data_IF_276040969950
#
_entry.id   IF_276040969950
#
_cell.length_a   1.000
_cell.length_b   1.000
_cell.length_c   1.000
_cell.angle_alpha   90.00
_cell.angle_beta   90.00
_cell.angle_gamma   90.00
#
_symmetry.space_group_name_H-M   'P 1'
#
loop_
_entity.id
_entity.type
_entity.pdbx_description
1 polymer ?
#
# COMPACT_ATOMS: atom_id res chain seq x y z
N UNK A 1 -18.16 0.47 20.70
CA UNK A 1 -19.19 -0.60 20.37
C UNK A 1 -20.27 0.19 19.00
N UNK A 2 -20.73 1.29 19.26
CA UNK A 2 -21.56 2.45 18.70
C UNK A 2 -21.19 3.07 17.80
N UNK A 3 -19.45 3.07 17.77
CA UNK A 3 -18.89 3.90 16.84
C UNK A 3 -18.42 3.33 15.11
N UNK A 4 -18.33 1.93 15.89
CA UNK A 4 -17.79 1.18 15.15
C UNK A 4 -19.34 0.81 14.32
N UNK A 5 -20.19 0.78 14.33
CA UNK A 5 -21.74 0.71 14.05
C UNK A 5 -22.22 2.00 13.29
N UNK A 6 -21.84 2.91 13.42
CA UNK A 6 -21.43 3.84 12.31
C UNK A 6 -20.72 4.57 11.36
N UNK A 7 -19.30 3.80 11.41
CA UNK A 7 -18.52 3.30 10.08
C UNK A 7 -18.70 2.45 9.53
N UNK A 8 -18.93 1.21 10.02
CA UNK A 8 -19.46 -0.31 9.11
C UNK A 8 -20.93 0.65 8.39
N UNK A 9 -22.02 1.46 8.88
CA UNK A 9 -22.87 1.35 8.33
C UNK A 9 -22.78 2.33 7.21
N UNK A 10 -21.51 3.60 7.12
CA UNK A 10 -21.06 4.11 6.15
C UNK A 10 -20.49 3.50 5.55
N UNK A 11 -19.71 2.47 5.78
CA UNK A 11 -18.92 1.58 4.74
C UNK A 11 -19.72 0.59 3.54
N UNK A 12 -20.75 0.32 4.42
CA UNK A 12 -21.66 -0.81 3.30
C UNK A 12 -22.51 0.35 2.66
N UNK A 13 -22.30 1.37 3.11
CA UNK A 13 -23.07 2.69 2.05
C UNK A 13 -22.58 3.03 0.60
N UNK A 14 -21.35 3.26 0.92
CA UNK A 14 -20.12 3.67 0.20
C UNK A 14 -19.53 2.46 -0.51
N UNK A 15 -19.82 1.28 -0.11
CA UNK A 15 -19.62 -0.09 -1.19
C UNK A 15 -20.63 -0.58 -2.22
N UNK A 16 -22.17 -0.25 -1.78
CA UNK A 16 -23.45 -0.26 -2.59
C UNK A 16 -23.13 0.77 -3.57
N UNK A 17 -23.10 1.97 -3.36
CA UNK A 17 -22.78 3.25 -4.12
C UNK A 17 -21.64 2.85 -5.61
N UNK A 18 -20.65 2.29 -4.79
CA UNK A 18 -19.99 1.68 -5.77
C UNK A 18 -19.70 0.49 -6.59
N UNK A 19 -21.35 -0.41 -6.31
CA UNK A 19 -21.43 -1.52 -6.95
C UNK A 19 -21.56 -1.23 -8.79
N UNK A 20 -20.91 -1.96 -9.84
CA UNK A 20 -20.67 -1.78 -11.18
C UNK A 20 -22.13 -1.62 -11.70
N UNK A 21 -23.74 -2.53 -11.23
CA UNK A 21 -24.73 -2.38 -11.29
C UNK A 21 -25.44 -2.68 -10.33
N UNK A 22 -26.51 -1.49 -10.32
CA UNK A 22 -27.30 -1.10 -8.83
C UNK A 22 -28.82 -1.81 -9.74
N UNK A 23 -29.33 -2.62 -9.05
CA UNK A 23 -30.83 -2.73 -9.10
C UNK A 23 -31.30 -2.39 -7.71
N UNK A 24 -32.91 -2.63 -7.54
CA UNK A 24 -33.73 -1.85 -6.77
C UNK A 24 -33.50 -2.41 -5.42
N UNK A 25 -33.28 -3.48 -5.41
CA UNK A 25 -33.00 -4.53 -4.07
C UNK A 25 -31.35 -3.62 -3.54
N UNK A 26 -30.39 -3.46 -4.33
CA UNK A 26 -29.39 -2.58 -4.32
C UNK A 26 -29.57 -0.96 -3.77
N UNK A 27 -30.64 -0.51 -3.93
CA UNK A 27 -31.39 1.21 -3.68
C UNK A 27 -32.48 0.80 -1.96
N UNK A 28 -32.46 -0.28 -2.05
CA UNK A 28 -33.64 -0.42 -0.84
C UNK A 28 -32.28 -0.73 0.69
N UNK A 29 -31.30 -1.66 -0.03
CA UNK A 29 -29.81 -1.64 0.98
C UNK A 29 -29.36 -0.26 0.92
N UNK A 30 -29.55 0.31 0.00
CA UNK A 30 -28.81 2.46 0.52
C UNK A 30 -29.36 2.84 1.04
N UNK A 31 -30.68 2.63 1.02
CA UNK A 31 -31.64 3.63 2.26
C UNK A 31 -31.33 3.16 3.45
N UNK A 32 -31.40 1.44 3.47
CA UNK A 32 -31.21 1.15 4.82
C UNK A 32 -29.86 1.92 5.25
N UNK A 33 -28.55 1.26 4.78
CA UNK A 33 -27.67 1.29 5.44
C UNK A 33 -27.73 3.22 5.81
N UNK A 34 -27.52 4.02 4.41
CA UNK A 34 -28.04 5.42 5.43
C UNK A 34 -28.27 5.75 6.61
N UNK A 35 -29.85 5.00 7.04
CA UNK A 35 -30.62 5.42 7.77
C UNK A 35 -29.91 4.59 8.70
N UNK A 36 -29.29 3.47 8.89
CA UNK A 36 -28.26 2.73 9.83
C UNK A 36 -27.77 4.25 10.42
N UNK A 37 -26.54 4.53 9.31
CA UNK A 37 -25.67 5.75 9.65
C UNK A 37 -25.91 6.60 10.21
N UNK A 38 -27.48 7.17 9.35
CA UNK A 38 -27.80 8.49 10.25
C UNK A 38 -28.47 8.18 11.85
N UNK A 39 -28.45 7.30 12.43
CA UNK A 39 -29.26 6.46 13.60
C UNK A 39 -27.98 6.43 14.32
N UNK A 40 -26.56 5.62 14.40
CA UNK A 40 -25.71 5.04 14.80
C UNK A 40 -24.40 6.81 14.77
N UNK A 41 -24.58 7.25 14.14
CA UNK A 41 -23.69 8.61 14.15
C UNK A 41 -23.84 9.72 14.91
N UNK A 42 -24.85 9.47 15.84
CA UNK A 42 -25.29 10.59 17.03
C UNK A 42 -24.43 10.20 17.61
N UNK A 43 -23.33 9.17 18.19
CA UNK A 43 -22.40 8.80 19.16
C UNK A 43 -21.71 10.03 19.10
N UNK A 44 -21.15 10.97 17.53
CA UNK A 44 -20.30 11.44 17.47
C UNK A 44 -20.07 13.04 18.35
N UNK A 45 -21.77 13.12 18.41
CA UNK A 45 -22.30 14.40 18.94
C UNK A 45 -22.25 13.94 20.27
N UNK A 46 -23.02 13.31 20.95
CA UNK A 46 -23.01 12.35 22.71
C UNK A 46 -21.26 12.43 22.86
N UNK A 47 -19.89 11.67 22.06
CA UNK A 47 -18.85 11.92 22.44
C UNK A 47 -17.90 13.44 22.31
N UNK A 48 -18.83 14.93 22.38
CA UNK A 48 -18.25 15.96 21.73
C UNK A 48 -17.63 16.09 20.93
N UNK A 49 -17.52 14.79 19.89
CA UNK A 49 -16.57 15.09 18.53
C UNK A 49 -17.33 16.12 17.84
N UNK A 50 -18.37 15.83 17.95
CA UNK A 50 -19.44 16.82 16.92
C UNK A 50 -20.36 17.46 17.21
N UNK A 51 -20.49 18.29 18.84
CA UNK A 51 -20.92 18.92 19.03
C UNK A 51 -22.56 19.47 18.46
N UNK A 52 -21.81 20.29 17.56
CA UNK A 52 -22.78 21.31 16.38
C UNK A 52 -23.72 20.35 15.24
N UNK A 53 -23.40 19.41 15.34
CA UNK A 53 -24.28 18.25 14.64
C UNK A 53 -23.76 18.05 13.25
N UNK A 54 -24.57 17.93 12.01
CA UNK A 54 -23.92 16.78 10.68
C UNK A 54 -24.41 17.62 9.34
N UNK A 55 -24.11 18.74 10.05
CA UNK A 55 -24.11 19.51 8.58
C UNK A 55 -23.16 20.05 7.43
N UNK A 56 -22.03 18.21 7.16
CA UNK A 56 -21.24 18.25 5.98
C UNK A 56 -21.70 18.51 4.97
N UNK A 57 -21.41 19.17 3.38
CA UNK A 57 -21.96 18.95 2.67
C UNK A 57 -21.79 17.52 2.02
N UNK A 58 -20.50 16.86 2.53
CA UNK A 58 -20.13 15.58 1.72
C UNK A 58 -20.98 14.59 2.62
N UNK A 59 -21.82 14.96 4.02
CA UNK A 59 -22.98 14.07 4.75
C UNK A 59 -23.91 14.20 3.78
N UNK A 60 -24.39 15.41 3.77
CA UNK A 60 -25.80 15.89 2.85
C UNK A 60 -25.66 15.34 1.54
N UNK A 61 -24.42 14.85 1.20
CA UNK A 61 -25.09 14.50 -0.35
C UNK A 61 -25.55 13.10 -0.24
N UNK A 62 -25.21 12.30 1.08
CA UNK A 62 -25.39 10.87 0.65
C UNK A 62 -27.24 10.63 0.15
N UNK A 63 -27.72 11.44 1.30
CA UNK A 63 -28.97 11.67 1.02
C UNK A 63 -29.88 11.42 -0.54
N UNK A 64 -28.79 11.93 -1.10
CA UNK A 64 -29.08 12.41 -2.75
C UNK A 64 -28.64 11.46 -3.90
N UNK A 65 -28.16 10.28 -3.49
CA UNK A 65 -27.27 9.19 -4.60
C UNK A 65 -28.39 8.16 -4.78
N UNK A 66 -29.45 7.72 -3.98
CA UNK A 66 -30.89 6.86 -4.37
C UNK A 66 -31.05 7.69 -5.80
N UNK A 67 -31.73 9.12 -5.81
CA UNK A 67 -32.25 10.08 -6.66
C UNK A 67 -31.58 10.14 -7.67
N UNK A 68 -30.55 10.42 -7.89
CA UNK A 68 -29.24 10.49 -8.56
C UNK A 68 -29.07 9.34 -9.48
N UNK A 69 -28.83 7.84 -8.58
CA UNK A 69 -28.39 6.71 -9.34
C UNK A 69 -29.70 6.29 -10.21
N UNK A 70 -30.66 6.71 -9.60
CA UNK A 70 -32.58 6.44 -11.06
C UNK A 70 -31.97 7.31 -11.96
N UNK A 71 -31.74 8.77 -11.79
CA UNK A 71 -31.76 9.63 -12.96
C UNK A 71 -30.81 9.02 -14.09
N UNK A 72 -29.37 8.85 -13.48
CA UNK A 72 -27.75 8.94 -14.33
C UNK A 72 -27.35 7.52 -14.35
N UNK A 73 -27.95 6.63 -13.48
CA UNK A 73 -27.00 5.30 -13.40
C UNK A 73 -26.40 5.32 -12.61
N UNK A 74 -25.35 4.10 -12.15
CA UNK A 74 -24.69 3.85 -11.15
C UNK A 74 -23.13 4.92 -11.24
N UNK A 75 -22.82 5.20 -10.23
CA UNK A 75 -21.61 5.91 -10.49
C UNK A 75 -20.13 5.79 -10.51
N UNK A 76 -20.24 4.70 -11.10
CA UNK A 76 -19.27 3.94 -11.53
C UNK A 76 -18.00 4.66 -12.42
N UNK A 77 -16.79 4.64 -11.64
CA UNK A 77 -15.70 5.61 -12.50
C UNK A 77 -15.74 6.98 -11.80
N UNK A 78 -16.85 7.44 -11.06
CA UNK A 78 -17.10 8.90 -10.48
C UNK A 78 -16.41 9.13 -9.19
N UNK A 79 -14.99 8.45 -8.63
CA UNK A 79 -14.94 8.83 -7.70
C UNK A 79 -13.99 9.90 -7.12
N UNK A 80 -13.73 10.58 -6.25
CA UNK A 80 -12.63 11.93 -5.77
C UNK A 80 -11.66 11.12 -5.92
N UNK A 81 -11.23 9.88 -5.89
CA UNK A 81 -10.07 9.84 -6.62
C UNK A 81 -9.19 9.59 -7.59
N UNK A 82 -10.25 9.32 -8.02
CA UNK A 82 -9.89 10.01 -9.78
C UNK A 82 -9.22 11.47 -10.26
N UNK A 83 -9.99 12.42 -9.52
CA UNK A 83 -9.68 13.74 -9.71
C UNK A 83 -8.82 14.29 -9.04
N UNK A 84 -8.60 13.49 -7.72
CA UNK A 84 -7.74 14.01 -6.69
C UNK A 84 -6.42 13.19 -7.44
N UNK A 85 -6.29 11.88 -8.02
CA UNK A 85 -5.24 11.40 -8.27
C UNK A 85 -4.79 12.52 -9.59
N UNK A 86 -5.51 13.14 -10.59
CA UNK A 86 -5.15 14.04 -11.85
C UNK A 86 -4.77 14.78 -11.12
N UNK A 87 -5.26 15.77 -10.25
CA UNK A 87 -4.85 16.93 -9.75
C UNK A 87 -3.28 16.28 -8.60
N UNK A 88 -2.93 15.14 -8.12
CA UNK A 88 -1.84 15.06 -7.95
C UNK A 88 -0.71 15.22 -8.31
N UNK A 89 -0.94 14.64 -9.68
CA UNK A 89 -0.04 14.24 -10.88
C UNK A 89 0.15 15.88 -11.95
N UNK A 90 -1.28 16.73 -11.64
CA UNK A 90 -0.88 18.29 -12.39
C UNK A 90 -0.73 19.38 -11.74
N UNK A 91 -1.18 18.56 -10.08
CA UNK A 91 -1.13 20.53 -9.56
C UNK A 91 0.06 20.08 -8.38
N UNK A 92 -0.45 19.08 -7.60
CA UNK A 92 0.67 18.90 -6.31
C UNK A 92 1.98 18.43 -6.56
N UNK A 93 2.25 17.56 -7.71
CA UNK A 93 3.61 17.33 -8.11
C UNK A 93 4.24 18.67 -8.52
N UNK A 94 3.69 19.36 -9.66
CA UNK A 94 4.17 20.83 -10.43
C UNK A 94 4.86 21.26 -9.17
N UNK A 95 3.61 21.97 -8.08
CA UNK A 95 3.75 22.64 -7.36
C UNK A 95 5.20 22.42 -6.09
N UNK A 96 5.03 21.36 -6.08
CA UNK A 96 6.57 20.80 -5.53
C UNK A 96 7.81 21.19 -5.59
N UNK A 97 7.32 21.01 -6.94
CA UNK A 97 9.07 20.75 -7.98
C UNK A 97 9.14 22.22 -8.56
N UNK A 98 8.33 23.33 -8.03
CA UNK A 98 8.52 24.84 -8.42
C UNK A 98 8.98 25.14 -7.49
N UNK A 99 9.87 26.79 -8.14
CA UNK A 99 10.05 27.44 -7.02
C UNK A 99 9.11 28.20 -5.81
N UNK A 100 8.00 27.79 -5.73
CA UNK A 100 6.81 28.80 -5.36
C UNK A 100 6.44 30.17 -5.67
N UNK A 101 7.71 30.58 -6.43
CA UNK A 101 7.61 31.95 -7.05
C UNK A 101 6.89 32.02 -8.30
N UNK A 102 6.02 32.74 -8.28
CA UNK A 102 4.85 33.02 -9.86
C UNK A 102 5.14 31.17 -10.46
N UNK A 103 4.28 30.54 -9.23
CA UNK A 103 4.82 29.19 -9.56
C UNK A 103 3.98 28.30 -10.66
N UNK A 104 2.53 29.18 -11.23
CA UNK A 104 1.92 28.86 -11.96
C UNK A 104 2.41 28.63 -13.16
N UNK A 105 3.14 29.37 -13.86
CA UNK A 105 3.95 29.47 -15.22
C UNK A 105 5.19 28.13 -15.31
N UNK A 106 5.27 27.82 -14.10
CA UNK A 106 6.86 26.81 -13.87
C UNK A 106 5.53 25.53 -13.98
N UNK A 107 4.24 25.30 -13.43
CA UNK A 107 3.88 24.08 -12.83
C UNK A 107 2.97 23.33 -14.26
N UNK A 108 2.95 24.89 -15.52
CA UNK A 108 2.06 24.96 -16.57
C UNK A 108 3.28 23.92 -17.52
N UNK A 109 4.58 24.98 -17.34
CA UNK A 109 5.70 24.10 -18.42
C UNK A 109 6.23 22.71 -18.01
N UNK A 110 6.34 22.10 -16.50
CA UNK A 110 6.50 20.70 -16.02
C UNK A 110 4.95 19.70 -16.13
N UNK A 111 4.24 20.50 -16.15
CA UNK A 111 3.22 19.85 -16.73
C UNK A 111 3.18 19.41 -18.80
N UNK A 112 3.55 20.64 -19.28
CA UNK A 112 3.44 20.38 -20.54
C UNK A 112 4.50 19.73 -21.13
N UNK A 113 5.62 19.72 -20.43
CA UNK A 113 6.99 18.81 -20.37
C UNK A 113 6.62 17.40 -20.26
N UNK A 114 6.01 17.10 -19.39
CA UNK A 114 5.36 15.49 -18.84
C UNK A 114 4.67 15.18 -19.76
N UNK A 115 3.34 16.04 -20.10
CA UNK A 115 3.14 15.23 -21.48
C UNK A 115 3.40 15.22 -22.90
N UNK A 116 4.43 15.52 -22.99
CA UNK A 116 5.63 15.92 -24.47
C UNK A 116 6.12 14.40 -24.22
N UNK A 117 6.76 13.82 -22.77
CA UNK A 117 7.51 13.01 -22.70
C UNK A 117 6.75 11.65 -22.85
N UNK A 118 5.90 11.51 -22.15
CA UNK A 118 4.49 10.33 -22.71
C UNK A 118 3.88 10.64 -23.70
N UNK A 119 3.81 11.47 -24.48
CA UNK A 119 3.39 11.29 -26.28
C UNK A 119 4.92 10.96 -26.69
N UNK A 120 6.01 11.25 -26.70
CA UNK A 120 7.30 10.55 -26.91
C UNK A 120 7.29 9.36 -26.75
N UNK A 121 6.91 8.79 -25.14
CA UNK A 121 7.55 7.26 -25.58
C UNK A 121 6.23 6.60 -25.43
N UNK A 122 5.24 6.82 -25.72
CA UNK A 122 4.24 5.87 -26.60
C UNK A 122 4.23 6.04 -27.92
N UNK A 123 5.00 6.59 -28.87
CA UNK A 123 5.59 6.53 -30.16
C UNK A 123 6.86 5.68 -29.99
N UNK A 124 7.64 6.20 -29.24
CA UNK A 124 8.68 5.03 -29.28
C UNK A 124 8.58 3.73 -28.87
N UNK A 125 7.40 3.54 -28.01
CA UNK A 125 7.27 2.10 -27.42
C UNK A 125 6.72 1.47 -28.53
N UNK A 126 5.96 2.35 -29.64
CA UNK A 126 5.10 1.66 -30.90
C UNK A 126 6.12 1.54 -31.70
N UNK A 127 7.20 1.48 -31.82
CA UNK A 127 8.12 1.19 -33.19
C UNK A 127 9.10 0.55 -32.12
N UNK A 128 9.19 -0.02 -31.25
CA UNK A 128 10.25 -1.07 -30.77
C UNK A 128 11.60 -0.36 -30.18
N UNK A 129 11.57 0.65 -29.93
CA UNK A 129 12.77 1.75 -29.96
C UNK A 129 12.78 1.78 -28.14
N UNK A 130 12.08 1.15 -27.40
CA UNK A 130 12.11 0.81 -26.03
C UNK A 130 12.49 -0.82 -25.86
N UNK A 131 12.47 -1.37 -26.05
CA UNK A 131 13.22 -2.56 -26.23
C UNK A 131 14.15 -3.28 -25.93
N UNK A 132 14.43 -3.78 -24.97
CA UNK A 132 15.73 -3.97 -24.29
C UNK A 132 15.85 -2.97 -23.20
N UNK A 133 17.43 -2.94 -22.85
CA UNK A 133 18.06 -2.51 -21.97
C UNK A 133 19.41 -1.72 -22.26
N UNK A 134 19.56 -0.49 -22.36
CA UNK A 134 21.27 -0.01 -22.69
C UNK A 134 22.12 -0.98 -22.25
N UNK A 135 22.25 -1.88 -21.08
CA UNK A 135 22.92 -3.03 -20.26
C UNK A 135 23.45 -3.94 -21.20
N UNK A 136 21.59 -4.36 -21.76
CA UNK A 136 22.05 -5.62 -22.74
C UNK A 136 22.57 -5.19 -23.98
N UNK A 137 22.20 -4.17 -24.86
CA UNK A 137 23.02 -3.62 -25.81
C UNK A 137 24.87 -3.04 -25.62
N UNK A 138 25.00 -2.69 -24.63
CA UNK A 138 26.41 -2.84 -23.81
C UNK A 138 26.96 -4.13 -23.99
N UNK A 139 26.08 -4.89 -23.05
CA UNK A 139 26.83 -6.35 -22.90
C UNK A 139 26.94 -7.00 -24.02
N UNK A 140 26.18 -6.94 -25.23
CA UNK A 140 25.72 -7.99 -26.52
C UNK A 140 27.34 -6.74 -27.85
N UNK A 141 27.52 -5.83 -27.09
CA UNK A 141 28.73 -5.34 -27.79
C UNK A 141 29.72 -5.50 -27.17
N UNK A 142 29.71 -6.36 -25.92
CA UNK A 142 31.30 -6.47 -25.16
C UNK A 142 31.38 -7.71 -25.82
N UNK A 143 30.27 -8.76 -25.45
CA UNK A 143 30.45 -9.93 -26.42
C UNK A 143 30.86 -9.74 -27.66
N UNK A 144 29.98 -9.48 -28.49
CA UNK A 144 30.77 -9.06 -29.76
C UNK A 144 32.33 -8.84 -30.10
N UNK A 145 32.83 -7.46 -28.93
CA UNK A 145 33.69 -7.55 -28.90
C UNK A 145 34.59 -8.45 -28.59
N UNK A 146 34.38 -9.17 -27.20
CA UNK A 146 35.22 -9.99 -27.03
C UNK A 146 35.02 -11.01 -28.17
N UNK A 147 34.48 -11.64 -28.81
CA UNK A 147 34.31 -12.62 -30.08
C UNK A 147 35.36 -12.48 -31.36
N UNK A 148 35.03 -11.45 -31.31
CA UNK A 148 36.28 -10.63 -32.62
C UNK A 148 37.65 -10.45 -31.81
N UNK A 149 38.01 -10.06 -30.81
CA UNK A 149 39.61 -10.37 -30.14
C UNK A 149 40.15 -11.73 -30.14
N UNK A 150 38.91 -13.04 -29.30
CA UNK A 150 39.32 -14.35 -29.56
C UNK A 150 40.03 -14.48 -31.10
N UNK A 151 39.57 -13.69 -31.96
CA UNK A 151 39.99 -14.33 -33.64
C UNK A 151 41.60 -13.68 -33.56
N UNK A 152 42.34 -12.95 -32.79
CA UNK A 152 43.72 -12.14 -32.72
C UNK A 152 44.40 -12.59 -31.60
N UNK A 153 44.56 -13.42 -31.06
CA UNK A 153 45.49 -14.06 -29.96
C UNK A 153 46.59 -13.36 -29.79
N UNK A 154 46.90 -12.69 -29.25
CA UNK A 154 48.57 -12.16 -28.32
C UNK A 154 48.40 -11.39 -27.17
N UNK A 155 48.67 -12.29 -26.00
CA UNK A 155 49.59 -11.67 -24.90
C UNK A 155 49.50 -10.47 -24.84
N UNK A 156 48.97 -10.05 -23.48
CA UNK A 156 49.49 -9.05 -22.09
C UNK A 156 49.00 -8.97 -21.25
N UNK A 157 49.58 -9.74 -19.87
CA UNK A 157 49.15 -9.31 -18.04
C UNK A 157 49.28 -7.80 -17.82
N UNK A 158 48.17 -7.41 -17.10
CA UNK A 158 48.31 -6.45 -16.50
C UNK A 158 47.32 -6.33 -15.43
N UNK A 159 48.09 -6.42 -14.22
CA UNK A 159 47.22 -5.63 -12.97
C UNK A 159 46.60 -4.68 -12.95
N UNK A 160 45.28 -4.37 -12.45
CA UNK A 160 45.37 -3.07 -11.85
C UNK A 160 44.33 -3.05 -10.54
N UNK A 161 44.58 -2.93 -9.34
CA UNK A 161 43.86 -2.73 -8.14
C UNK A 161 43.08 -1.38 -8.66
N UNK A 162 41.87 -1.17 -8.21
CA UNK A 162 40.89 -0.11 -7.75
C UNK A 162 40.33 -0.23 -6.34
N UNK A 163 41.08 0.82 -5.80
CA UNK A 163 40.11 1.30 -4.80
C UNK A 163 38.86 2.05 -4.84
N UNK A 164 37.89 1.57 -3.98
CA UNK A 164 36.29 2.01 -4.32
C UNK A 164 36.10 3.08 -3.14
N UNK A 165 36.53 4.27 -3.20
CA UNK A 165 35.86 5.44 -2.39
C UNK A 165 34.42 5.29 -2.74
N UNK A 166 33.79 5.00 -1.65
CA UNK A 166 32.48 5.00 -1.74
C UNK A 166 32.00 6.46 -1.31
N UNK A 167 31.13 6.91 -2.88
CA UNK A 167 30.09 7.55 -2.66
C UNK A 167 29.24 8.61 -1.66
N UNK A 168 29.86 10.20 -1.80
CA UNK A 168 28.99 10.61 -1.15
C UNK A 168 27.63 10.49 -1.45
N UNK A 169 26.55 10.86 0.00
CA UNK A 169 25.46 11.08 0.41
C UNK A 169 25.04 11.76 -0.99
N UNK A 170 24.23 11.47 -2.11
CA UNK A 170 23.45 12.16 -3.21
C UNK A 170 21.82 11.51 -3.36
N UNK A 171 20.73 12.02 -2.55
CA UNK A 171 19.37 12.32 -2.81
C UNK A 171 19.03 11.20 -2.91
N UNK A 172 18.27 10.63 -1.94
CA UNK A 172 17.37 9.46 -1.89
C UNK A 172 15.87 9.63 -2.00
N UNK A 173 15.99 10.75 -2.71
CA UNK A 173 14.29 11.08 -3.44
C UNK A 173 13.70 10.16 -3.87
N UNK A 174 13.77 9.03 -4.14
CA UNK A 174 13.40 7.58 -4.38
C UNK A 174 11.87 8.10 -4.48
N UNK A 175 11.05 8.46 -5.35
CA UNK A 175 9.49 8.09 -5.27
C UNK A 175 8.58 8.23 -4.53
N UNK A 176 8.67 8.63 -3.39
CA UNK A 176 8.00 8.93 -2.08
C UNK A 176 6.25 8.49 -2.39
N UNK A 177 6.03 9.14 -3.74
CA UNK A 177 5.07 9.54 -3.92
C UNK A 177 3.92 7.91 -5.00
N UNK A 178 5.09 7.11 -5.08
CA UNK A 178 4.63 5.79 -5.17
C UNK A 178 3.81 5.02 -4.42
N UNK A 179 2.70 6.11 -3.42
CA UNK A 179 2.48 5.50 -2.32
C UNK A 179 1.04 4.96 -2.53
N UNK A 180 0.32 5.39 -3.43
CA UNK A 180 -1.03 4.52 -3.38
C UNK A 180 -1.76 4.70 -5.31
N UNK A 181 -1.99 3.79 -5.70
CA UNK A 181 -2.62 3.92 -7.26
C UNK A 181 -2.88 2.71 -7.73
N UNK A 182 -3.23 2.56 -9.67
CA UNK A 182 -3.70 1.41 -9.60
C UNK A 182 -2.18 0.52 -10.01
N UNK A 183 -2.25 -0.67 -10.47
CA UNK A 183 -1.21 -1.39 -10.90
C UNK A 183 -1.59 -2.51 -11.65
N UNK A 184 -0.82 -2.26 -12.84
CA UNK A 184 -0.91 -3.51 -14.18
C UNK A 184 -0.58 -4.64 -14.06
N UNK A 185 -1.05 -5.76 -13.87
CA UNK A 185 -0.70 -7.24 -13.94
C UNK A 185 -1.64 -8.05 -13.62
N UNK A 186 -1.33 -9.54 -14.08
CA UNK A 186 -2.50 -10.44 -13.24
C UNK A 186 -2.58 -10.34 -11.65
N UNK A 187 -3.64 -10.72 -11.08
CA UNK A 187 -3.95 -10.47 -10.02
C UNK A 187 -3.38 -11.27 -8.66
N UNK A 188 -2.63 -10.80 -8.21
CA UNK A 188 -1.51 -12.02 -7.29
C UNK A 188 -3.31 -12.09 -6.11
N UNK A 189 -3.00 -13.14 -5.64
CA UNK A 189 -3.70 -13.61 -4.04
C UNK A 189 -2.74 -12.46 -3.53
N UNK A 190 -3.70 -11.83 -2.68
CA UNK A 190 -3.10 -10.72 -1.74
C UNK A 190 -1.63 -10.39 -1.33
N UNK A 191 -0.99 -9.64 -2.03
CA UNK A 191 0.70 -9.52 -1.91
C UNK A 191 0.77 -8.26 -0.82
N UNK A 192 1.58 -8.38 0.12
CA UNK A 192 1.75 -7.37 1.18
C UNK A 192 3.61 -8.03 1.34
N UNK A 193 4.06 -6.63 0.32
CA UNK A 193 5.66 -6.56 0.25
C UNK A 193 6.08 -5.16 1.48
N UNK A 194 6.89 -5.47 1.90
CA UNK A 194 7.84 -4.71 3.07
C UNK A 194 8.82 -4.05 2.63
N UNK A 195 9.10 -2.85 2.69
CA UNK A 195 10.10 -2.03 2.49
C UNK A 195 11.32 -2.34 2.32
N UNK A 196 12.26 -2.02 1.63
CA UNK A 196 13.46 -2.17 1.18
C UNK A 196 14.34 -2.16 1.82
N UNK A 197 14.46 -0.81 2.89
CA UNK A 197 15.05 -0.55 3.76
C UNK A 197 15.00 -0.87 5.61
N UNK A 198 15.46 -1.58 5.82
CA UNK A 198 15.05 -2.12 7.26
C UNK A 198 15.59 -0.86 8.34
N UNK A 199 14.89 -0.82 9.48
CA UNK A 199 15.03 0.19 10.36
C UNK A 199 15.75 -0.02 11.58
N UNK A 200 16.76 1.00 11.63
CA UNK A 200 17.94 0.71 13.23
C UNK A 200 17.38 0.85 14.25
N UNK A 201 17.87 0.47 15.40
CA UNK A 201 17.77 0.81 16.51
C UNK A 201 16.88 0.56 17.46
N UNK A 202 16.60 -0.97 17.12
CA UNK A 202 15.41 -2.35 17.65
C UNK A 202 16.32 -2.89 18.14
N UNK A 203 15.96 -3.75 19.56
CA UNK A 203 16.79 -5.12 19.52
C UNK A 203 16.35 -6.27 18.90
N UNK A 204 17.19 -6.89 18.02
CA UNK A 204 16.98 -7.49 17.18
C UNK A 204 17.45 -9.01 17.40
N UNK A 205 17.79 -9.24 18.89
CA UNK A 205 18.55 -9.93 19.03
C UNK A 205 17.72 -11.67 19.61
N UNK A 206 16.46 -11.06 20.42
CA UNK A 206 15.13 -12.28 20.19
C UNK A 206 14.02 -11.48 19.68
N UNK A 207 12.92 -12.27 19.95
CA UNK A 207 11.23 -11.51 19.96
C UNK A 207 10.87 -11.14 21.01
N UNK A 208 11.64 -11.57 22.35
CA UNK A 208 11.47 -11.00 23.47
C UNK A 208 11.74 -9.68 24.26
N UNK A 209 13.29 -9.91 23.70
CA UNK A 209 14.07 -8.23 23.60
C UNK A 209 12.57 -7.17 23.09
N UNK A 210 12.34 -7.28 21.27
CA UNK A 210 11.58 -6.88 20.50
C UNK A 210 10.53 -6.61 21.31
N UNK A 211 9.69 -7.51 21.64
CA UNK A 211 8.74 -7.44 22.32
C UNK A 211 8.56 -6.55 23.70
N UNK A 212 9.32 -6.46 24.12
CA UNK A 212 9.57 -5.68 25.44
C UNK A 212 9.87 -4.01 24.96
N UNK A 213 10.92 -4.06 23.84
CA UNK A 213 11.30 -2.26 23.46
C UNK A 213 10.02 -2.00 22.83
N UNK A 214 9.14 -2.59 21.99
CA UNK A 214 7.76 -1.89 21.72
C UNK A 214 6.64 -1.98 22.66
N UNK A 215 6.40 -2.63 23.70
CA UNK A 215 5.96 -2.72 24.55
C UNK A 215 4.79 -3.75 24.79
N UNK A 216 5.25 -5.12 23.79
CA UNK A 216 4.22 -6.00 23.25
C UNK A 216 4.50 -7.13 24.16
N UNK A 217 4.32 -7.41 25.53
CA UNK A 217 5.34 -8.63 26.29
C UNK A 217 4.26 -9.86 25.71
N UNK A 218 3.62 -10.30 25.18
CA UNK A 218 3.18 -11.48 24.46
C UNK A 218 3.80 -11.25 23.07
N UNK A 219 4.47 -10.91 22.25
CA UNK A 219 4.93 -10.93 21.11
C UNK A 219 5.51 -12.50 20.74
N UNK A 220 6.12 -12.78 21.46
CA UNK A 220 6.57 -14.18 21.43
C UNK A 220 5.21 -15.28 21.40
N UNK A 221 4.75 -15.59 22.31
CA UNK A 221 3.23 -16.29 22.17
C UNK A 221 2.21 -15.67 20.89
N UNK A 222 2.55 -14.45 20.44
CA UNK A 222 1.85 -14.75 18.78
C UNK A 222 2.27 -14.70 18.11
N UNK A 223 3.88 -15.02 17.84
CA UNK A 223 4.55 -15.30 16.60
C UNK A 223 4.23 -17.15 16.82
N UNK A 224 4.33 -17.75 17.76
CA UNK A 224 4.43 -19.10 18.38
C UNK A 224 3.04 -19.56 17.74
N UNK A 225 1.65 -18.62 18.14
CA UNK A 225 0.63 -18.92 17.37
C UNK A 225 0.12 -18.31 15.99
N UNK A 226 1.19 -17.65 15.30
CA UNK A 226 1.13 -17.49 13.63
C UNK A 226 1.96 -18.16 13.03
N UNK A 227 3.58 -19.29 13.76
CA UNK A 227 3.69 -20.42 13.06
C UNK A 227 2.52 -21.21 12.99
N UNK A 228 1.72 -21.62 14.39
CA UNK A 228 1.08 -22.81 14.17
C UNK A 228 0.19 -22.51 12.95
N UNK A 229 -0.28 -21.95 12.61
CA UNK A 229 -1.16 -21.24 11.94
C UNK A 229 -0.52 -21.66 10.75
N UNK A 230 0.31 -21.17 10.27
CA UNK A 230 1.25 -21.48 9.07
C UNK A 230 1.53 -22.83 8.43
N UNK A 231 1.91 -23.58 9.57
CA UNK A 231 1.91 -25.10 9.78
C UNK A 231 0.67 -25.87 9.54
N UNK A 232 -0.07 -25.07 9.92
CA UNK A 232 -1.94 -25.78 10.17
C UNK A 232 -2.66 -25.04 9.50
N UNK A 233 -2.93 -24.58 8.46
CA UNK A 233 -4.16 -23.71 7.78
C UNK A 233 -5.77 -24.08 7.86
N UNK A 234 -5.94 -25.25 8.25
CA UNK A 234 -7.17 -25.79 8.37
C UNK A 234 -7.69 -25.92 10.02
N UNK A 235 -6.53 -25.72 10.82
CA UNK A 235 -6.70 -25.50 12.31
C UNK A 235 -8.19 -24.55 12.72
N UNK A 236 -9.07 -25.11 13.19
CA UNK A 236 -9.60 -23.87 13.96
C UNK A 236 -9.85 -23.87 15.32
N UNK A 237 -9.72 -22.55 15.45
CA UNK A 237 -9.71 -22.10 17.41
C UNK A 237 -8.58 -21.98 17.56
N UNK A 238 -7.90 -20.81 18.74
CA UNK A 238 -7.12 -20.56 19.09
C UNK A 238 -6.05 -21.44 19.78
N UNK A 239 -5.24 -21.97 19.58
CA UNK A 239 -4.27 -23.12 19.90
C UNK A 239 -3.64 -22.57 21.26
N UNK A 240 -3.23 -23.13 22.41
CA UNK A 240 -2.16 -23.25 23.32
C UNK A 240 -1.18 -23.00 23.15
N UNK A 241 -0.77 -21.86 23.59
CA UNK A 241 0.62 -21.33 23.54
C UNK A 241 1.89 -22.84 23.73
N UNK A 242 1.66 -23.44 24.31
CA UNK A 242 2.32 -24.80 24.43
C UNK A 242 2.25 -25.63 23.79
N UNK A 243 1.22 -25.45 23.03
CA UNK A 243 1.00 -26.61 21.21
C UNK A 243 1.69 -25.73 20.52
N UNK A 244 2.20 -24.79 20.30
CA UNK A 244 2.89 -23.63 19.03
C UNK A 244 4.28 -24.22 19.06
N UNK A 245 5.08 -24.08 17.87
CA UNK A 245 6.29 -24.55 17.84
C UNK A 245 6.99 -23.44 18.48
N UNK A 246 8.27 -23.90 19.19
CA UNK A 246 9.60 -23.10 19.40
C UNK A 246 10.03 -22.11 19.20
N UNK A 247 10.32 -21.18 19.03
CA UNK A 247 10.79 -19.89 18.14
C UNK A 247 12.48 -19.45 18.43
N UNK A 248 12.80 -20.51 19.25
CA UNK A 248 14.57 -20.59 19.48
C UNK A 248 15.18 -20.01 18.40
N UNK A 249 14.95 -21.23 17.10
CA UNK A 249 15.54 -21.15 16.07
C UNK A 249 15.04 -20.13 14.81
N UNK A 250 14.55 -19.09 15.31
CA UNK A 250 14.45 -17.87 14.34
C UNK A 250 15.50 -16.58 15.05
N UNK A 251 16.28 -16.46 13.29
CA UNK A 251 17.12 -15.56 12.99
C UNK A 251 16.50 -14.23 12.28
N UNK A 252 18.04 -13.67 12.05
CA UNK A 252 17.40 -12.37 11.04
C UNK A 252 16.40 -11.59 10.98
N UNK A 253 16.25 -11.17 12.51
CA UNK A 253 14.72 -10.37 12.73
C UNK A 253 14.97 -9.15 12.20
N UNK A 254 14.41 -8.56 11.27
CA UNK A 254 14.40 -6.97 10.78
C UNK A 254 12.71 -6.35 10.90
N UNK A 255 13.21 -5.17 11.36
CA UNK A 255 11.99 -4.10 11.73
C UNK A 255 11.87 -3.10 10.37
N UNK A 256 10.69 -2.66 9.98
CA UNK A 256 10.10 -1.91 9.08
C UNK A 256 9.05 -0.76 9.62
N UNK A 257 9.37 -0.16 9.02
CA UNK A 257 8.23 1.16 9.28
C UNK A 257 7.21 1.40 8.13
N UNK A 258 7.20 0.51 7.33
CA UNK A 258 5.92 0.92 6.13
C UNK A 258 6.25 -0.47 5.40
N UNK A 259 4.94 -1.02 4.73
CA UNK A 259 4.41 -1.61 3.47
C UNK A 259 3.42 -1.98 3.26
N UNK A 260 3.65 -2.26 1.86
CA UNK A 260 2.82 -1.90 0.60
C UNK A 260 2.12 -3.21 0.05
N UNK A 261 0.66 -2.94 0.25
CA UNK A 261 -0.29 -4.25 0.50
C UNK A 261 -0.89 -3.57 -1.34
N UNK A 262 -0.94 -5.01 -2.39
CA UNK A 262 -1.88 -4.52 -3.24
C UNK A 262 -2.70 -5.44 -3.20
N UNK A 263 -4.14 -5.06 -3.42
CA UNK A 263 -5.54 -5.43 -3.27
C UNK A 263 -5.99 -5.12 -4.67
N UNK A 264 -7.64 -6.43 -4.76
CA UNK A 264 -8.51 -5.49 -6.09
C UNK A 264 -9.36 -5.06 -5.25
N UNK A 265 -9.67 -3.71 -5.78
CA UNK A 265 -10.47 -2.79 -5.52
C UNK A 265 -11.46 -3.03 -6.84
N UNK A 266 -12.33 -3.85 -6.56
CA UNK A 266 -13.74 -3.97 -8.18
C UNK A 266 -13.94 -2.39 -8.65
N UNK A 267 -14.18 -1.75 -7.71
CA UNK A 267 -15.34 -0.49 -8.05
C UNK A 267 -13.78 0.95 -8.75
N UNK A 268 -12.81 0.43 -8.97
CA UNK A 268 -11.67 1.22 -9.26
C UNK A 268 -10.90 0.99 -10.50
N UNK A 269 -11.18 1.13 -11.51
CA UNK A 269 -10.54 1.12 -12.61
C UNK A 269 -9.63 2.50 -13.28
N UNK A 270 -8.51 2.45 -13.62
CA UNK A 270 -8.23 1.42 -14.53
C UNK A 270 -6.80 1.08 -14.08
N UNK A 271 -6.61 -0.59 -14.10
CA UNK A 271 -5.37 -1.10 -14.45
C UNK A 271 -5.96 -2.64 -14.97
N UNK A 272 -5.08 -3.27 -15.22
CA UNK A 272 -5.46 -4.31 -16.00
C UNK A 272 -5.44 -5.35 -14.88
N UNK A 273 -7.36 -5.64 -14.19
CA UNK A 273 -7.36 -6.38 -13.42
C UNK A 273 -8.06 -6.21 -12.15
N UNK A 274 -7.98 -4.37 -12.09
CA UNK A 274 -8.80 -3.89 -11.31
C UNK A 274 -7.94 -4.20 -9.56
N UNK A 275 -6.79 -3.80 -9.86
CA UNK A 275 -5.75 -4.12 -9.01
C UNK A 275 -5.16 -2.50 -8.52
N UNK A 276 -5.26 -2.58 -6.93
CA UNK A 276 -4.89 -1.44 -6.56
C UNK A 276 -3.63 -1.56 -5.26
N UNK A 277 -2.60 -0.69 -4.76
CA UNK A 277 -1.33 -0.08 -4.16
C UNK A 277 -2.05 0.59 -3.43
N UNK A 278 -1.77 0.19 -2.11
CA UNK A 278 -1.59 1.09 -0.86
C UNK A 278 -0.49 0.91 0.03
N UNK A 279 0.45 2.06 0.85
CA UNK A 279 1.49 1.77 1.44
C UNK A 279 1.04 1.88 2.48
N UNK A 280 0.82 1.06 3.92
CA UNK A 280 0.78 1.51 5.14
C UNK A 280 1.85 1.71 6.04
N UNK A 281 1.54 1.96 7.06
CA UNK A 281 3.15 2.90 7.52
C UNK A 281 2.49 2.82 9.00
N UNK A 282 3.47 2.48 9.53
CA UNK A 282 4.05 2.18 11.01
C UNK A 282 5.13 3.04 11.72
N UNK A 283 5.11 4.26 11.56
CA UNK A 283 6.58 5.08 11.74
C UNK A 283 6.21 5.55 13.60
N UNK A 284 7.35 5.46 14.30
CA UNK A 284 6.74 5.74 15.89
C UNK A 284 7.30 7.58 15.85
N UNK A 285 8.03 8.25 14.82
CA UNK A 285 8.19 9.70 15.17
C UNK A 285 7.55 9.98 13.63
N UNK A 286 7.00 10.58 13.54
CA UNK A 286 6.34 11.66 12.57
C UNK A 286 5.42 12.78 12.47
N UNK A 287 6.21 13.84 11.71
CA UNK A 287 6.36 15.10 11.83
C UNK A 287 5.21 15.40 11.12
N UNK A 288 4.11 15.93 11.90
CA UNK A 288 2.65 16.85 11.49
C UNK A 288 2.20 18.17 11.89
N UNK A 289 2.83 19.12 10.91
CA UNK A 289 1.86 20.31 11.74
C UNK A 289 3.04 20.75 13.14
N UNK A 290 4.51 20.30 13.24
CA UNK A 290 5.37 20.97 14.29
C UNK A 290 5.02 20.03 15.11
N UNK A 291 4.03 19.07 15.37
CA UNK A 291 4.14 18.26 16.38
C UNK A 291 4.61 16.56 15.88
N UNK A 292 5.99 15.86 16.67
CA UNK A 292 6.24 14.87 16.36
C UNK A 292 5.67 13.81 17.72
N UNK A 293 4.07 12.99 16.84
CA UNK A 293 3.87 11.73 17.01
C UNK A 293 4.31 10.86 16.46
N UNK A 294 4.04 9.32 17.06
CA UNK A 294 3.78 7.95 16.56
C UNK A 294 1.99 8.25 14.66
N UNK A 295 3.36 7.58 14.13
CA UNK A 295 1.81 7.74 12.74
C UNK A 295 1.55 5.99 12.31
N UNK A 296 0.58 5.29 13.10
CA UNK A 296 0.03 4.13 13.27
C UNK A 296 -1.39 3.84 12.25
N UNK A 297 -0.89 3.43 10.69
CA UNK A 297 -2.30 3.16 9.91
C UNK A 297 -3.01 2.26 10.21
N UNK A 298 -4.00 2.14 10.50
CA UNK A 298 -5.35 0.86 10.25
C UNK A 298 -5.25 0.52 8.90
N UNK A 299 -5.83 -0.41 9.29
CA UNK A 299 -6.19 -1.70 8.19
C UNK A 299 -7.37 -2.70 7.83
N UNK A 300 -7.93 -3.24 6.98
CA UNK A 300 -9.05 -3.64 7.41
C UNK A 300 -8.51 -5.40 6.73
N UNK A 301 -8.67 -6.31 7.97
CA UNK A 301 -8.10 -7.83 7.84
C UNK A 301 -9.17 -8.42 7.32
N UNK A 302 -9.40 -9.69 6.49
CA UNK A 302 -10.51 -10.07 6.12
C UNK A 302 -10.19 -11.38 6.94
N UNK A 303 -11.31 -11.73 7.60
CA UNK A 303 -10.76 -12.74 8.98
C UNK A 303 -11.61 -14.36 8.60
N UNK A 304 -11.62 -14.17 7.06
CA UNK A 304 -12.12 -15.31 6.85
C UNK A 304 -13.65 -15.77 6.39
N UNK A 305 -14.40 -14.88 6.94
CA UNK A 305 -15.94 -15.12 7.27
C UNK A 305 -16.39 -14.69 6.22
N UNK A 306 -17.83 -16.03 6.42
CA UNK A 306 -18.26 -15.37 4.86
C UNK A 306 -19.53 -14.49 5.03
N UNK A 307 -19.27 -13.65 5.69
CA UNK A 307 -20.37 -12.58 6.17
C UNK A 307 -19.89 -11.41 5.27
N UNK A 308 -21.35 -10.63 5.11
CA UNK A 308 -21.48 -9.62 3.79
C UNK A 308 -20.91 -8.57 4.37
N UNK A 309 -20.03 -7.60 3.14
CA UNK A 309 -19.93 -6.43 3.97
C UNK A 309 -18.83 -6.03 4.49
N UNK A 310 -18.73 -5.41 5.51
CA UNK A 310 -17.78 -4.78 6.34
C UNK A 310 -17.92 -5.48 7.50
N UNK A 311 -18.89 -6.22 7.81
CA UNK A 311 -18.91 -7.67 8.93
C UNK A 311 -17.74 -8.31 8.46
N UNK A 312 -17.33 -8.37 7.48
CA UNK A 312 -16.51 -10.03 7.11
C UNK A 312 -14.77 -9.43 7.45
N UNK A 313 -14.67 -8.44 8.19
CA UNK A 313 -13.40 -7.74 8.22
C UNK A 313 -13.22 -6.86 9.46
N UNK A 314 -12.23 -7.17 10.13
CA UNK A 314 -12.07 -7.05 11.48
C UNK A 314 -10.88 -5.61 10.87
N UNK A 315 -11.06 -4.70 11.94
CA UNK A 315 -10.09 -2.95 12.06
C UNK A 315 -9.23 -3.41 12.73
N UNK A 316 -7.75 -3.35 12.41
CA UNK A 316 -6.49 -3.30 13.02
C UNK A 316 -5.64 -2.47 13.13
N UNK A 317 -4.99 -1.69 13.96
CA UNK A 317 -3.96 -0.72 14.07
C UNK A 317 -2.47 -1.71 14.10
N UNK A 318 -2.07 -1.20 12.80
CA UNK A 318 -1.07 -1.92 12.65
C UNK A 318 0.52 -1.18 13.71
N UNK A 319 0.80 -2.28 14.25
CA UNK A 319 1.78 -1.25 15.90
C UNK A 319 3.33 -1.39 14.84
N UNK A 320 3.78 -2.48 14.33
CA UNK A 320 5.15 -3.21 14.00
C UNK A 320 4.96 -3.50 12.34
N UNK A 321 5.65 -3.65 11.35
CA UNK A 321 6.11 -4.78 10.49
C UNK A 321 7.98 -5.39 11.15
N UNK A 322 7.87 -6.54 11.08
CA UNK A 322 8.55 -7.32 10.71
C UNK A 322 9.06 -8.40 10.15
N UNK A 323 10.24 -9.14 9.65
CA UNK A 323 10.40 -10.13 9.37
C UNK A 323 11.38 -11.22 10.23
N UNK A 324 11.63 -12.66 10.27
CA UNK A 324 12.49 -13.15 10.22
C UNK A 324 12.65 -14.45 9.72
N UNK A 325 14.07 -14.90 9.85
CA UNK A 325 14.11 -16.32 8.98
C UNK A 325 13.88 -17.86 10.30
N UNK A 326 13.89 -18.55 9.33
CA UNK A 326 13.06 -19.82 10.73
C UNK A 326 14.49 -20.72 9.92
N UNK A 327 15.29 -21.29 10.37
CA UNK A 327 15.91 -22.67 10.36
C UNK A 327 14.76 -23.75 10.24
N UNK A 328 14.73 -24.16 8.95
CA UNK A 328 13.92 -25.46 9.10
C UNK A 328 15.04 -26.02 9.21
N UNK A 329 14.64 -27.19 10.16
CA UNK A 329 15.04 -28.55 10.63
C UNK A 329 15.16 -29.37 9.38
N UNK A 330 16.51 -29.56 8.89
CA UNK A 330 16.34 -30.53 7.66
C UNK A 330 16.08 -32.00 8.16
N UNK A 331 14.87 -32.58 8.34
CA UNK A 331 14.65 -33.74 8.33
C UNK A 331 15.06 -34.38 7.44
N UNK A 332 16.48 -35.03 7.65
CA UNK A 332 16.67 -35.94 6.53
C UNK A 332 16.17 -37.52 7.04
N UNK A 333 15.37 -37.87 6.11
CA UNK A 333 14.58 -38.75 5.58
C UNK A 333 15.83 -39.59 4.86
#
# INVERSE_FOLDING_TARGET
MVVLMSDTAFLDFCYIVRQDTIAEVSLTALDNALGRFHHHREIFRESGVRPTGFSLPRQHSLSHYHHHIKKFGAPNGLSSSITESKHIIAVKKPWRRSSRYEALGQMLMINTRNDKLAAARTDFSSRGMLDGTCLGEVIDRLCEALEDAENNDSDTDSDSNSESEDGQDLDADEDEDAVTGPVDGPPPLSDITLALKCTRGYPLGSIWELGKHIKQENLEALVRIFLFYHQNPNSAGAPSVSACPSIDSIEDISVFYSAKAVFCAPSNSPGVGGLYREMIRSTPKWKTSGIIAPRRDCVLLHTGSDMPGARGFEVARVHLFFSFALEEEVLSR
#
